data_IF_055697630405
#
_entry.id   IF_055697630405
#
_cell.length_a   1.000
_cell.length_b   1.000
_cell.length_c   1.000
_cell.angle_alpha   90.00
_cell.angle_beta   90.00
_cell.angle_gamma   90.00
#
_symmetry.space_group_name_H-M   'P 1'
#
loop_
_entity.id
_entity.type
_entity.pdbx_description
1 polymer ?
#
# COMPACT_ATOMS: atom_id res chain seq x y z
N UNK A 1 -10.46 30.83 44.80
CA UNK A 1 -11.87 30.33 43.81
C UNK A 1 -11.14 29.72 42.62
N UNK A 2 -11.63 28.54 43.14
CA UNK A 2 -11.40 27.75 42.14
C UNK A 2 -11.85 27.33 40.40
N UNK A 3 -11.09 27.30 39.39
CA UNK A 3 -11.27 27.50 38.28
C UNK A 3 -12.49 26.89 38.01
N UNK A 4 -13.49 26.91 37.07
CA UNK A 4 -14.59 26.48 36.47
C UNK A 4 -13.98 25.82 34.92
N UNK A 5 -13.92 24.50 34.70
CA UNK A 5 -13.89 24.15 33.44
C UNK A 5 -15.22 23.14 33.28
N UNK A 6 -15.38 23.22 31.31
CA UNK A 6 -16.52 23.03 31.04
C UNK A 6 -15.64 22.19 30.33
N UNK A 7 -17.41 20.53 30.24
CA UNK A 7 -16.72 19.46 29.81
C UNK A 7 -17.96 18.86 28.90
N UNK A 8 -17.72 18.79 27.62
CA UNK A 8 -18.10 18.02 26.85
C UNK A 8 -18.83 16.43 26.68
N UNK A 9 -19.49 16.20 28.05
CA UNK A 9 -20.41 15.24 27.83
C UNK A 9 -21.73 14.48 26.98
N UNK A 10 -21.70 13.65 26.33
CA UNK A 10 -21.86 13.14 25.38
C UNK A 10 -23.90 12.46 26.16
N UNK A 11 -24.93 13.09 26.06
CA UNK A 11 -25.96 12.23 26.77
C UNK A 11 -26.37 11.00 26.58
N UNK A 12 -26.01 10.30 26.50
CA UNK A 12 -25.57 8.96 26.89
C UNK A 12 -25.20 8.38 28.24
N UNK A 13 -23.87 9.22 28.57
CA UNK A 13 -22.57 9.67 29.40
C UNK A 13 -23.51 10.79 30.89
N UNK A 14 -24.27 10.88 30.69
CA UNK A 14 -25.02 12.64 31.69
C UNK A 14 -24.89 11.66 32.79
N UNK A 15 -25.25 10.62 33.36
CA UNK A 15 -25.52 9.53 34.37
C UNK A 15 -24.62 9.13 35.31
N UNK A 16 -22.85 9.07 34.49
CA UNK A 16 -21.54 8.96 34.71
C UNK A 16 -21.16 10.14 34.99
N UNK A 17 -21.28 11.35 34.50
CA UNK A 17 -21.22 12.44 34.45
C UNK A 17 -21.46 13.07 35.94
N UNK A 18 -22.70 13.07 36.23
CA UNK A 18 -23.88 12.93 37.48
C UNK A 18 -22.81 12.30 38.45
N UNK A 19 -22.38 11.11 38.41
CA UNK A 19 -21.99 10.40 39.30
C UNK A 19 -20.57 10.40 40.01
N UNK A 20 -19.84 11.74 39.53
CA UNK A 20 -18.47 12.36 39.29
C UNK A 20 -18.29 13.53 39.86
N UNK A 21 -20.10 14.12 40.60
CA UNK A 21 -20.05 15.43 40.98
C UNK A 21 -20.09 16.51 39.95
N UNK A 22 -19.94 16.33 38.80
CA UNK A 22 -20.25 17.48 37.95
C UNK A 22 -21.85 17.95 37.29
N UNK A 23 -21.76 19.19 37.46
CA UNK A 23 -23.06 20.10 37.63
C UNK A 23 -23.32 20.58 36.46
N UNK A 24 -24.82 20.34 36.16
CA UNK A 24 -24.86 20.96 34.76
C UNK A 24 -25.53 22.59 34.79
N UNK A 25 -24.73 22.96 33.53
CA UNK A 25 -25.04 24.58 33.68
C UNK A 25 -26.20 24.92 32.87
N UNK A 26 -27.56 25.27 33.44
CA UNK A 26 -28.94 25.26 32.59
C UNK A 26 -28.79 26.62 31.60
N UNK A 27 -27.91 27.39 31.80
CA UNK A 27 -27.92 29.01 30.64
C UNK A 27 -26.91 28.50 29.36
N UNK A 28 -25.94 28.05 29.67
CA UNK A 28 -24.54 27.48 28.85
C UNK A 28 -24.97 26.39 28.12
N UNK A 29 -25.74 25.60 28.78
CA UNK A 29 -26.00 24.04 28.25
C UNK A 29 -24.86 23.30 28.20
N UNK A 30 -23.75 23.70 29.37
CA UNK A 30 -22.95 22.42 29.26
C UNK A 30 -22.66 21.72 30.85
N UNK A 31 -22.12 20.62 30.87
CA UNK A 31 -21.81 20.28 31.85
C UNK A 31 -20.16 21.10 32.34
N UNK A 32 -19.99 21.30 33.53
CA UNK A 32 -18.85 21.71 34.01
C UNK A 32 -18.70 21.38 35.58
N UNK A 33 -17.43 21.59 36.36
CA UNK A 33 -16.63 20.99 37.39
C UNK A 33 -15.59 22.22 37.93
N UNK A 34 -15.08 21.89 38.95
CA UNK A 34 -14.27 22.87 39.47
C UNK A 34 -12.38 21.90 38.96
N UNK A 35 -11.70 22.77 38.94
CA UNK A 35 -9.82 22.13 38.92
C UNK A 35 -9.47 21.39 39.95
N UNK A 36 -10.27 21.71 41.44
CA UNK A 36 -10.15 20.90 43.02
C UNK A 36 -10.45 19.30 42.62
N UNK A 37 -11.87 19.56 41.82
CA UNK A 37 -12.50 18.04 41.40
C UNK A 37 -12.26 17.35 40.28
N UNK A 38 -11.53 17.74 39.73
CA UNK A 38 -11.08 17.17 38.33
C UNK A 38 -10.12 16.28 38.80
N UNK A 39 -11.07 14.46 37.82
CA UNK A 39 -10.62 13.78 38.10
C UNK A 39 -9.93 12.94 36.90
N UNK A 40 -9.14 11.76 36.87
CA UNK A 40 -8.71 11.25 35.34
C UNK A 40 -9.55 10.99 34.52
N UNK A 41 -10.51 10.43 35.18
CA UNK A 41 -11.92 9.99 34.70
C UNK A 41 -12.72 10.77 33.63
N UNK A 42 -12.63 12.03 34.32
CA UNK A 42 -13.20 13.46 33.56
C UNK A 42 -12.67 14.08 32.31
N UNK A 43 -11.19 13.44 32.47
CA UNK A 43 -10.38 14.39 31.06
C UNK A 43 -10.89 13.95 29.89
N UNK A 44 -11.63 12.33 29.55
CA UNK A 44 -11.89 11.75 28.79
C UNK A 44 -13.34 13.04 28.01
N UNK A 45 -13.87 13.73 28.63
CA UNK A 45 -14.69 14.73 28.33
C UNK A 45 -14.72 16.52 28.80
N UNK A 46 -12.93 16.66 28.74
CA UNK A 46 -12.30 17.64 28.06
C UNK A 46 -12.85 17.92 26.88
N UNK A 47 -13.24 19.03 25.81
CA UNK A 47 -13.55 19.93 25.12
C UNK A 47 -12.20 19.48 24.46
N UNK A 48 -12.25 18.35 23.20
CA UNK A 48 -11.56 18.56 22.10
C UNK A 48 -10.87 19.24 20.87
N UNK A 49 -10.14 20.09 21.97
CA UNK A 49 -9.55 21.49 21.13
C UNK A 49 -8.59 20.95 20.14
N UNK A 50 -8.72 20.63 18.42
CA UNK A 50 -7.85 19.94 18.37
C UNK A 50 -6.22 21.01 18.21
N UNK A 51 -5.47 20.50 18.33
CA UNK A 51 -4.38 21.21 18.76
C UNK A 51 -3.94 21.85 17.06
N UNK A 52 -3.50 22.93 17.22
CA UNK A 52 -3.35 23.92 15.32
C UNK A 52 -2.47 22.81 14.66
N UNK A 53 -1.20 22.26 15.57
CA UNK A 53 -1.15 20.92 14.45
C UNK A 53 -1.67 19.87 14.19
N UNK A 54 -2.78 19.18 14.91
CA UNK A 54 -3.76 18.45 14.30
C UNK A 54 -4.47 18.52 13.53
N UNK A 55 -5.19 20.29 13.05
CA UNK A 55 -5.63 20.45 12.00
C UNK A 55 -4.85 20.53 11.07
N UNK A 56 -3.76 21.19 10.76
CA UNK A 56 -2.87 21.56 10.49
C UNK A 56 -2.77 19.55 9.11
N UNK A 57 -2.30 18.77 9.87
CA UNK A 57 -2.08 17.12 10.03
C UNK A 57 -3.52 16.79 8.89
N UNK A 58 -4.48 17.33 9.29
CA UNK A 58 -6.09 16.77 9.07
C UNK A 58 -6.19 17.53 7.86
N UNK A 59 -5.63 18.47 7.63
CA UNK A 59 -6.35 19.03 5.89
C UNK A 59 -5.89 18.65 5.44
N UNK A 60 -5.91 18.08 3.59
CA UNK A 60 -5.79 17.41 2.73
C UNK A 60 -4.27 18.95 2.16
N UNK A 61 -3.57 17.48 1.93
CA UNK A 61 -1.96 18.41 1.57
C UNK A 61 -2.06 19.14 -0.17
N UNK A 62 -1.88 20.59 0.02
CA UNK A 62 -2.10 21.12 -1.02
C UNK A 62 -1.02 20.87 -2.38
N UNK A 63 -1.91 20.26 -3.08
CA UNK A 63 -1.44 20.01 -4.45
C UNK A 63 -0.96 20.76 -5.34
N UNK A 64 0.02 20.53 -5.99
CA UNK A 64 0.66 21.52 -6.74
C UNK A 64 -0.68 21.67 -8.37
N UNK A 65 -0.78 22.63 -8.88
CA UNK A 65 -1.75 22.60 -9.95
C UNK A 65 -1.05 21.93 -11.20
N UNK A 66 -1.24 21.93 -12.42
CA UNK A 66 -0.73 21.55 -13.68
C UNK A 66 0.18 22.75 -14.02
N UNK A 67 -0.32 23.58 -14.16
CA UNK A 67 0.40 24.65 -14.97
C UNK A 67 2.13 24.82 -13.96
N UNK A 68 1.72 24.68 -12.15
CA UNK A 68 2.81 25.04 -11.83
C UNK A 68 4.15 23.72 -12.08
N UNK A 69 3.73 22.22 -12.29
CA UNK A 69 4.29 21.59 -12.42
C UNK A 69 5.02 21.58 -13.72
N UNK A 70 3.85 21.72 -14.56
CA UNK A 70 4.44 22.42 -16.44
C UNK A 70 5.94 23.26 -16.28
N UNK A 71 5.94 24.28 -14.77
CA UNK A 71 6.83 25.60 -15.16
C UNK A 71 7.89 24.72 -14.68
N UNK A 72 7.71 24.33 -13.10
CA UNK A 72 8.91 23.59 -12.78
C UNK A 72 9.60 22.61 -13.95
N UNK A 73 9.37 21.88 -14.63
CA UNK A 73 9.66 21.09 -15.84
C UNK A 73 10.33 22.22 -16.79
N UNK A 74 9.76 22.85 -17.31
CA UNK A 74 10.29 24.14 -17.92
C UNK A 74 11.79 24.59 -17.50
N UNK A 75 11.75 24.79 -16.16
CA UNK A 75 13.03 25.12 -15.24
C UNK A 75 14.38 23.77 -15.61
N UNK A 76 13.53 22.99 -15.51
CA UNK A 76 14.70 21.47 -15.15
C UNK A 76 15.13 21.10 -16.39
N UNK A 77 17.05 20.74 -16.11
CA UNK A 77 18.06 20.61 -17.08
C UNK A 77 17.82 19.02 -16.77
N UNK A 78 18.90 18.35 -18.11
CA UNK A 78 19.34 16.55 -17.88
C UNK A 78 19.85 16.57 -17.07
N UNK A 79 20.09 15.55 -16.00
CA UNK A 79 20.49 15.09 -14.87
C UNK A 79 20.57 13.96 -14.75
N UNK A 80 21.35 13.06 -14.46
CA UNK A 80 21.74 12.03 -14.42
C UNK A 80 21.20 11.12 -13.20
N UNK A 81 20.27 11.37 -11.98
CA UNK A 81 19.72 11.18 -11.55
C UNK A 81 18.29 10.80 -11.97
N UNK A 82 17.41 9.80 -11.59
CA UNK A 82 15.79 9.78 -12.19
C UNK A 82 14.96 10.48 -11.01
N UNK A 83 15.39 10.03 -9.69
CA UNK A 83 14.77 10.56 -8.39
C UNK A 83 14.50 12.07 -8.69
N UNK A 84 15.99 13.01 -8.78
CA UNK A 84 16.17 14.28 -8.77
C UNK A 84 15.65 14.61 -10.29
N UNK A 85 15.53 16.64 -9.92
CA UNK A 85 15.32 17.19 -11.18
C UNK A 85 16.51 18.26 -10.77
N UNK A 86 17.12 18.38 -12.00
CA UNK A 86 18.27 19.97 -11.38
C UNK A 86 17.69 20.99 -12.26
N UNK A 87 17.39 22.06 -11.62
CA UNK A 87 16.48 23.36 -11.56
C UNK A 87 17.62 24.42 -12.09
N UNK A 88 16.65 25.13 -13.19
CA UNK A 88 18.21 26.22 -13.19
C UNK A 88 17.19 27.09 -12.89
N UNK A 89 17.89 27.88 -11.71
CA UNK A 89 16.79 28.82 -11.21
C UNK A 89 17.20 30.53 -11.79
N UNK A 90 16.74 31.67 -11.57
CA UNK A 90 16.94 32.62 -11.79
C UNK A 90 17.87 33.42 -11.14
N UNK A 91 18.41 34.37 -11.22
CA UNK A 91 19.93 34.45 -10.90
C UNK A 91 21.16 33.91 -10.96
N UNK A 92 20.98 33.49 -11.95
CA UNK A 92 21.97 31.69 -11.74
C UNK A 92 22.52 30.78 -10.94
N UNK A 93 21.45 30.53 -10.15
CA UNK A 93 20.94 29.72 -8.87
C UNK A 93 20.31 28.18 -9.57
N UNK A 94 21.24 27.22 -8.92
CA UNK A 94 21.46 25.96 -9.04
C UNK A 94 20.54 25.21 -7.95
N UNK A 95 19.27 24.47 -8.51
CA UNK A 95 18.35 23.85 -7.26
C UNK A 95 18.09 22.39 -7.19
N UNK A 96 18.40 21.49 -6.59
CA UNK A 96 18.25 19.93 -6.66
C UNK A 96 16.90 20.09 -6.07
N UNK A 97 16.00 19.83 -6.64
CA UNK A 97 14.18 18.93 -6.58
C UNK A 97 13.99 17.77 -6.95
N UNK A 98 13.43 17.26 -5.90
CA UNK A 98 12.70 15.85 -5.82
C UNK A 98 12.07 15.78 -6.74
N UNK A 99 11.86 14.97 -7.42
CA UNK A 99 10.62 14.54 -8.50
C UNK A 99 9.35 14.17 -8.12
N UNK A 100 9.31 13.40 -6.95
CA UNK A 100 8.31 13.26 -5.73
C UNK A 100 7.45 14.28 -5.52
N UNK A 101 7.98 15.23 -5.57
CA UNK A 101 7.83 16.80 -4.98
C UNK A 101 7.12 17.21 -5.75
N UNK A 102 6.87 17.11 -7.54
CA UNK A 102 6.38 17.84 -8.29
C UNK A 102 4.61 18.18 -7.72
N UNK A 103 4.20 16.95 -7.22
CA UNK A 103 2.59 16.88 -6.56
C UNK A 103 2.30 17.66 -5.55
N UNK A 104 3.03 17.99 -4.65
CA UNK A 104 3.33 18.81 -3.74
C UNK A 104 3.28 20.52 -4.02
N UNK A 105 3.27 20.92 -2.56
CA UNK A 105 3.32 22.56 -2.56
C UNK A 105 5.01 23.10 -2.77
N UNK A 106 6.16 21.88 -2.76
CA UNK A 106 7.16 22.43 -3.34
C UNK A 106 7.34 23.55 -4.44
N UNK A 107 6.88 22.61 -5.21
CA UNK A 107 6.35 22.70 -6.69
C UNK A 107 5.96 24.38 -6.64
N UNK A 108 4.62 24.88 -5.95
CA UNK A 108 4.11 26.32 -5.62
C UNK A 108 5.39 27.04 -5.63
N UNK A 109 6.25 26.90 -4.11
CA UNK A 109 7.13 27.25 -3.78
C UNK A 109 8.03 27.81 -5.21
N UNK A 110 8.75 27.23 -5.86
CA UNK A 110 9.58 27.30 -6.77
C UNK A 110 8.76 28.58 -7.67
N UNK A 111 7.67 28.50 -7.96
CA UNK A 111 6.95 29.04 -8.98
C UNK A 111 6.38 30.53 -8.52
N UNK A 112 6.28 30.58 -7.32
CA UNK A 112 6.36 31.86 -6.21
C UNK A 112 8.02 32.24 -5.90
N UNK A 113 8.90 31.80 -6.20
CA UNK A 113 10.55 32.14 -6.25
C UNK A 113 10.98 32.07 -4.49
N UNK A 114 10.23 31.23 -3.91
CA UNK A 114 10.71 30.75 -2.44
C UNK A 114 11.47 29.35 -3.02
N UNK A 115 12.62 29.53 -3.24
CA UNK A 115 13.51 28.18 -3.77
C UNK A 115 13.85 27.45 -2.67
N UNK A 116 14.54 28.17 -1.18
CA UNK A 116 14.77 27.79 -0.58
C UNK A 116 13.70 26.46 0.34
N UNK A 117 12.64 26.87 0.08
CA UNK A 117 11.60 26.54 0.14
C UNK A 117 11.12 24.60 -0.39
N UNK A 118 10.96 25.61 -2.11
CA UNK A 118 11.00 24.80 -3.01
C UNK A 118 11.99 23.67 -3.32
N UNK A 119 13.36 23.87 -3.34
CA UNK A 119 14.11 23.09 -3.72
C UNK A 119 14.52 22.55 -2.36
N UNK A 120 15.45 21.31 -2.18
CA UNK A 120 16.06 20.38 -1.45
C UNK A 120 17.47 20.89 -0.86
N UNK A 121 17.99 21.32 -2.00
CA UNK A 121 19.45 22.39 -2.05
C UNK A 121 19.23 23.47 -2.54
N UNK A 122 20.15 24.82 -2.67
CA UNK A 122 20.69 25.31 -3.68
C UNK A 122 21.68 25.44 -3.38
N UNK A 123 22.59 25.94 -4.69
CA UNK A 123 23.65 26.77 -4.57
C UNK A 123 24.06 27.66 -6.35
N UNK A 124 25.24 28.23 -6.14
CA UNK A 124 25.88 29.17 -7.06
C UNK A 124 25.93 28.25 -8.53
N UNK A 125 26.85 27.01 -8.10
CA UNK A 125 27.47 26.00 -8.87
C UNK A 125 26.64 25.03 -9.32
N UNK A 126 26.69 24.33 -10.39
CA UNK A 126 25.61 23.44 -10.44
C UNK A 126 26.38 22.08 -10.28
N UNK A 127 27.99 22.06 -9.64
CA UNK A 127 28.47 21.35 -9.46
C UNK A 127 28.23 20.23 -8.13
N UNK A 128 27.90 21.70 -7.08
CA UNK A 128 27.71 21.17 -5.50
C UNK A 128 26.25 20.83 -5.05
N UNK A 129 25.20 21.25 -6.77
CA UNK A 129 23.79 20.98 -6.60
C UNK A 129 23.91 19.17 -7.01
N UNK A 130 24.54 19.02 -7.81
CA UNK A 130 25.09 17.51 -8.24
C UNK A 130 25.49 16.44 -7.15
N UNK A 131 26.73 17.40 -6.47
CA UNK A 131 27.65 16.88 -5.17
C UNK A 131 25.66 16.23 -4.37
N UNK A 132 25.43 17.18 -3.67
CA UNK A 132 24.20 16.93 -2.65
C UNK A 132 23.74 15.43 -3.10
N UNK A 133 23.06 15.81 -4.72
CA UNK A 133 22.32 14.71 -5.20
C UNK A 133 22.93 13.44 -5.07
N UNK A 134 24.29 13.26 -5.19
CA UNK A 134 25.09 12.05 -4.69
C UNK A 134 25.48 11.22 -4.08
N UNK A 135 25.29 12.14 -2.89
CA UNK A 135 25.12 11.96 -1.34
C UNK A 135 23.83 11.39 -0.90
N UNK A 136 22.66 12.34 -1.43
CA UNK A 136 20.82 11.92 -0.92
C UNK A 136 20.23 11.51 -1.89
N UNK A 137 20.90 10.21 -2.29
CA UNK A 137 19.91 9.34 -3.57
C UNK A 137 19.45 8.15 -2.74
N UNK A 138 18.47 8.11 -2.78
CA UNK A 138 17.53 6.80 -2.28
C UNK A 138 17.85 5.67 -3.07
N UNK A 139 18.35 5.50 -4.64
CA UNK A 139 19.07 4.33 -4.82
C UNK A 139 20.69 4.18 -4.96
N UNK A 140 21.41 3.56 -4.38
CA UNK A 140 22.45 3.50 -4.64
C UNK A 140 23.35 2.14 -5.69
N UNK A 141 22.35 1.98 -6.45
CA UNK A 141 22.31 0.88 -7.35
C UNK A 141 23.33 1.78 -8.54
N UNK A 142 23.85 1.02 -9.87
CA UNK A 142 24.91 2.13 -10.50
C UNK A 142 24.15 2.75 -11.39
N UNK A 143 24.47 3.85 -11.38
CA UNK A 143 24.21 4.68 -12.30
C UNK A 143 24.67 4.12 -14.17
N UNK A 144 23.42 4.23 -14.92
CA UNK A 144 23.75 4.22 -16.38
C UNK A 144 24.87 4.79 -16.62
N UNK A 145 26.01 4.73 -16.93
CA UNK A 145 27.45 5.43 -17.48
C UNK A 145 27.71 5.01 -18.79
N UNK A 146 27.28 5.64 -20.15
CA UNK A 146 26.56 4.99 -21.55
C UNK A 146 27.63 4.27 -22.01
N UNK A 147 27.21 4.15 -23.28
CA UNK A 147 28.21 2.92 -23.98
C UNK A 147 29.76 3.08 -24.33
N UNK A 148 30.25 2.31 -23.75
CA UNK A 148 31.93 1.81 -23.70
C UNK A 148 32.68 3.48 -23.66
N UNK A 149 33.52 2.83 -22.30
CA UNK A 149 34.97 2.84 -22.39
C UNK A 149 35.61 4.48 -22.25
N UNK A 150 36.69 4.96 -21.76
CA UNK A 150 37.99 4.89 -21.65
C UNK A 150 38.39 5.41 -20.62
N UNK A 151 38.96 5.26 -19.72
CA UNK A 151 40.30 6.18 -19.15
C UNK A 151 39.83 5.63 -17.77
N UNK A 152 41.07 4.47 -17.24
CA UNK A 152 41.74 3.68 -16.04
C UNK A 152 41.87 5.37 -15.17
N UNK A 153 42.05 5.49 -14.01
CA UNK A 153 43.51 5.97 -13.32
C UNK A 153 43.67 5.31 -11.87
N UNK A 154 45.00 5.50 -11.98
CA UNK A 154 45.68 4.70 -10.72
C UNK A 154 45.78 6.00 -9.63
N UNK A 155 45.81 5.27 -8.82
CA UNK A 155 46.09 6.10 -7.10
C UNK A 155 45.02 6.44 -6.88
N UNK A 156 44.58 5.84 -5.03
CA UNK A 156 44.99 5.70 -3.68
C UNK A 156 43.99 4.91 -2.53
N UNK A 157 44.36 4.96 -1.21
CA UNK A 157 45.25 4.28 -0.94
C UNK A 157 44.83 3.19 0.21
N UNK A 158 45.77 2.44 0.34
CA UNK A 158 44.75 1.28 1.27
C UNK A 158 44.95 1.79 2.99
N UNK A 159 44.05 0.96 3.44
CA UNK A 159 43.50 1.12 5.26
C UNK A 159 43.28 -0.04 5.51
N UNK A 160 44.39 -0.80 6.47
CA UNK A 160 44.53 -2.50 7.00
C UNK A 160 43.52 -2.52 8.18
N UNK A 161 43.23 -3.65 8.07
CA UNK A 161 42.84 -4.86 9.55
C UNK A 161 41.76 -4.45 9.93
N UNK A 162 41.23 -5.56 10.48
CA UNK A 162 41.52 -7.13 10.69
C UNK A 162 40.62 -7.92 11.04
N UNK A 163 40.02 -8.90 10.02
CA UNK A 163 39.38 -9.68 9.83
C UNK A 163 40.15 -10.97 8.89
N UNK A 164 41.24 -11.24 8.41
CA UNK A 164 41.54 -12.26 7.80
C UNK A 164 42.34 -13.21 8.20
N UNK A 165 41.48 -14.76 8.42
CA UNK A 165 42.66 -15.73 7.85
C UNK A 165 41.37 -17.15 7.30
N UNK A 166 40.71 -16.79 7.05
CA UNK A 166 40.10 -17.91 5.96
C UNK A 166 40.83 -17.61 4.64
N UNK A 167 40.70 -18.64 3.93
CA UNK A 167 42.07 -18.66 2.69
C UNK A 167 40.12 -18.42 1.55
N UNK A 168 40.64 -17.44 0.65
CA UNK A 168 39.22 -16.76 0.56
C UNK A 168 39.54 -16.89 -1.43
N UNK A 169 39.30 -17.16 -2.71
CA UNK A 169 39.42 -16.79 -3.99
C UNK A 169 38.57 -15.55 -4.10
N UNK A 170 38.81 -14.90 -5.21
CA UNK A 170 38.68 -13.54 -5.28
C UNK A 170 38.45 -13.74 -6.79
N UNK A 171 37.16 -13.60 -7.01
CA UNK A 171 36.33 -13.57 -9.13
C UNK A 171 35.69 -13.05 -9.31
N UNK A 172 35.38 -12.75 -10.36
CA UNK A 172 34.69 -12.02 -10.87
C UNK A 172 33.21 -12.43 -11.53
N UNK A 173 31.94 -12.28 -11.32
CA UNK A 173 30.50 -12.81 -11.50
C UNK A 173 30.23 -11.68 -12.37
N UNK A 174 30.02 -12.20 -13.33
CA UNK A 174 29.28 -10.63 -14.49
C UNK A 174 27.75 -11.78 -14.93
N UNK A 175 26.59 -10.64 -14.57
CA UNK A 175 25.33 -11.16 -14.26
C UNK A 175 24.39 -10.44 -14.90
N UNK A 176 23.90 -10.38 -16.58
CA UNK A 176 23.57 -9.38 -17.40
C UNK A 176 24.37 -8.54 -17.87
N UNK A 177 25.65 -8.31 -18.06
CA UNK A 177 26.40 -7.49 -18.62
C UNK A 177 27.37 -6.36 -17.47
N UNK A 178 26.66 -6.67 -16.26
CA UNK A 178 27.46 -6.02 -14.77
C UNK A 178 28.53 -7.17 -14.33
N UNK A 179 29.76 -6.91 -14.25
CA UNK A 179 30.50 -7.65 -13.32
C UNK A 179 30.77 -7.35 -12.00
N UNK A 180 30.52 -8.41 -11.13
CA UNK A 180 31.18 -7.86 -9.19
C UNK A 180 32.02 -8.35 -9.27
N UNK A 181 32.96 -8.32 -8.05
CA UNK A 181 34.30 -8.79 -7.68
C UNK A 181 33.55 -9.53 -6.19
N UNK A 182 34.02 -10.77 -6.27
CA UNK A 182 33.35 -11.51 -4.90
C UNK A 182 34.41 -12.38 -4.44
N UNK A 183 33.95 -12.37 -3.22
CA UNK A 183 35.43 -12.94 -2.41
C UNK A 183 34.53 -14.16 -1.88
N UNK A 184 34.89 -15.42 -2.22
CA UNK A 184 34.47 -16.70 -1.72
C UNK A 184 35.27 -17.54 -1.04
N UNK A 185 34.93 -18.11 -0.22
CA UNK A 185 35.32 -18.90 0.66
C UNK A 185 36.28 -19.89 -0.44
N UNK A 186 37.23 -20.63 0.07
CA UNK A 186 38.20 -21.11 -0.94
C UNK A 186 37.34 -22.72 -1.21
N UNK A 187 36.43 -22.83 -0.22
CA UNK A 187 35.85 -24.10 -0.60
C UNK A 187 34.70 -24.12 -2.17
N UNK A 188 34.33 -22.46 -1.95
CA UNK A 188 34.01 -22.21 -3.95
C UNK A 188 35.66 -22.59 -4.80
N UNK A 189 36.47 -22.65 -4.99
CA UNK A 189 37.03 -22.98 -5.47
C UNK A 189 36.77 -24.16 -6.81
N UNK A 190 35.90 -25.26 -6.46
CA UNK A 190 35.81 -25.82 -7.31
C UNK A 190 34.46 -25.46 -8.10
N UNK A 191 33.70 -24.87 -7.73
CA UNK A 191 32.30 -23.68 -8.32
C UNK A 191 33.27 -22.58 -9.35
N UNK A 192 34.20 -21.57 -8.65
CA UNK A 192 34.76 -20.73 -9.74
C UNK A 192 35.32 -21.63 -10.97
N UNK A 193 36.09 -22.24 -10.34
CA UNK A 193 36.66 -23.29 -11.71
C UNK A 193 35.82 -23.83 -12.74
N UNK A 194 34.65 -24.13 -12.21
CA UNK A 194 33.51 -24.76 -12.87
C UNK A 194 32.55 -23.62 -13.88
N UNK A 195 32.59 -22.12 -13.21
CA UNK A 195 31.81 -21.29 -14.03
C UNK A 195 32.85 -21.00 -14.91
N UNK A 196 33.77 -20.27 -14.87
CA UNK A 196 35.24 -20.59 -15.62
C UNK A 196 35.15 -21.31 -16.73
N UNK A 197 35.09 -21.99 -16.95
CA UNK A 197 35.31 -23.16 -17.79
C UNK A 197 33.78 -23.49 -18.63
N UNK A 198 32.87 -22.74 -17.87
CA UNK A 198 31.33 -23.49 -18.65
C UNK A 198 30.41 -22.13 -19.05
N UNK A 199 30.90 -21.07 -19.51
CA UNK A 199 29.99 -20.24 -19.99
C UNK A 199 29.13 -21.04 -20.89
N UNK A 200 27.45 -20.52 -20.37
CA UNK A 200 26.81 -19.70 -19.64
C UNK A 200 26.53 -19.54 -18.59
N UNK A 201 26.88 -18.68 -17.52
CA UNK A 201 25.70 -18.87 -16.49
C UNK A 201 24.70 -19.64 -16.12
N UNK A 202 24.82 -21.06 -15.32
CA UNK A 202 24.63 -21.51 -15.10
C UNK A 202 22.65 -21.35 -14.88
N UNK A 203 21.74 -21.99 -15.90
CA UNK A 203 20.15 -21.65 -15.89
C UNK A 203 20.07 -21.51 -14.43
N UNK A 204 19.06 -19.92 -14.12
CA UNK A 204 18.03 -19.41 -12.93
C UNK A 204 17.35 -21.08 -11.99
N UNK A 205 17.12 -21.87 -12.98
CA UNK A 205 16.63 -23.21 -13.06
C UNK A 205 17.54 -24.49 -12.76
N UNK A 206 18.74 -24.25 -13.04
CA UNK A 206 19.45 -25.48 -13.11
C UNK A 206 20.18 -25.59 -11.47
N UNK A 207 20.41 -27.14 -11.32
CA UNK A 207 21.10 -27.69 -10.15
C UNK A 207 21.90 -26.85 -9.91
N UNK A 208 22.98 -26.50 -10.42
CA UNK A 208 24.20 -25.72 -9.90
C UNK A 208 23.93 -24.53 -9.89
N UNK A 209 23.11 -23.60 -10.01
CA UNK A 209 22.80 -22.04 -9.81
C UNK A 209 22.03 -22.26 -8.17
N UNK A 210 21.34 -23.39 -8.25
CA UNK A 210 20.56 -23.71 -6.38
C UNK A 210 21.49 -23.82 -5.58
N UNK A 211 22.59 -24.95 -5.85
CA UNK A 211 23.50 -25.05 -5.36
C UNK A 211 24.43 -23.55 -4.36
N UNK A 212 24.85 -23.15 -5.48
CA UNK A 212 25.28 -21.76 -5.50
C UNK A 212 24.56 -20.59 -4.41
N UNK A 213 22.95 -20.66 -4.78
CA UNK A 213 22.52 -19.71 -4.33
C UNK A 213 22.47 -20.33 -2.85
N UNK A 214 22.32 -21.79 -2.70
CA UNK A 214 22.29 -22.16 -0.92
C UNK A 214 23.45 -21.91 -0.58
N UNK A 215 24.36 -22.09 -1.20
CA UNK A 215 25.69 -21.83 -0.27
C UNK A 215 26.04 -20.65 0.13
N UNK A 216 25.47 -19.37 -0.75
CA UNK A 216 25.37 -17.79 -0.46
C UNK A 216 24.28 -17.81 0.42
N UNK A 217 23.43 -18.14 0.73
CA UNK A 217 22.33 -17.71 1.43
C UNK A 217 22.77 -18.44 2.97
N UNK A 218 23.71 -19.65 3.25
CA UNK A 218 23.89 -20.54 4.23
C UNK A 218 24.85 -19.44 4.71
N UNK A 219 25.97 -19.14 3.96
CA UNK A 219 27.03 -18.20 4.56
C UNK A 219 27.12 -16.72 4.61
N UNK A 220 25.63 -15.95 3.92
CA UNK A 220 25.25 -14.81 4.56
C UNK A 220 24.62 -14.42 5.84
N UNK A 221 25.18 -13.67 6.71
CA UNK A 221 24.50 -13.08 7.75
C UNK A 221 22.75 -12.77 7.70
N UNK A 222 22.68 -13.06 9.03
CA UNK A 222 21.09 -12.93 8.73
C UNK A 222 20.50 -11.51 8.53
N UNK A 223 21.49 -10.69 9.16
CA UNK A 223 20.81 -9.43 8.83
C UNK A 223 21.21 -8.73 7.69
N UNK A 224 21.99 -9.45 7.06
CA UNK A 224 21.91 -8.99 5.59
C UNK A 224 21.30 -9.91 4.45
N UNK A 225 20.24 -10.77 4.77
CA UNK A 225 19.96 -11.20 3.51
C UNK A 225 18.37 -10.75 3.71
N UNK A 226 18.23 -10.64 2.01
CA UNK A 226 16.62 -10.03 1.53
C UNK A 226 15.96 -11.50 1.70
N UNK A 227 14.29 -11.07 1.93
CA UNK A 227 13.54 -11.81 1.85
C UNK A 227 13.22 -12.28 0.81
N UNK A 228 12.92 -13.21 0.67
CA UNK A 228 12.57 -14.85 -0.36
C UNK A 228 11.51 -13.91 -1.28
N UNK A 229 11.19 -14.13 -2.29
CA UNK A 229 9.97 -13.28 -3.40
C UNK A 229 8.90 -13.50 -2.82
N UNK A 230 8.79 -14.89 -2.50
CA UNK A 230 7.53 -15.73 -1.98
C UNK A 230 7.10 -15.13 -0.53
N UNK A 231 8.23 -14.99 0.34
CA UNK A 231 7.83 -13.99 1.76
C UNK A 231 7.45 -12.39 1.65
N UNK A 232 8.24 -11.57 -0.10
CA UNK A 232 7.37 -9.99 0.25
C UNK A 232 6.33 -10.20 -0.28
N UNK A 233 5.99 -11.25 -1.52
CA UNK A 233 4.00 -11.41 -1.82
C UNK A 233 3.15 -11.86 -0.76
N UNK A 234 3.50 -12.79 0.52
CA UNK A 234 3.03 -13.07 1.72
C UNK A 234 2.80 -11.53 2.14
N UNK A 235 3.42 -11.45 2.65
CA UNK A 235 3.80 -9.91 3.63
C UNK A 235 2.73 -9.07 2.77
N UNK A 236 2.99 -8.55 1.59
CA UNK A 236 2.28 -7.55 0.87
C UNK A 236 0.93 -8.00 1.01
N UNK A 237 0.58 -9.22 1.05
CA UNK A 237 -0.74 -9.92 1.16
C UNK A 237 -1.37 -9.28 2.44
N UNK A 238 -0.64 -9.82 3.35
CA UNK A 238 -0.86 -9.07 4.72
C UNK A 238 -1.08 -8.27 4.71
N UNK A 239 -0.24 -6.86 4.40
CA UNK A 239 -0.19 -6.14 4.59
C UNK A 239 -1.89 -5.10 3.69
N UNK A 240 -1.56 -5.80 2.47
CA UNK A 240 -3.27 -5.65 2.10
C UNK A 240 -4.61 -5.68 2.53
N UNK A 241 -4.79 -6.61 3.23
CA UNK A 241 -5.93 -7.82 3.82
C UNK A 241 -5.78 -6.75 4.53
N UNK A 242 -4.89 -7.03 5.63
CA UNK A 242 -5.34 -6.70 7.35
C UNK A 242 -5.08 -5.41 7.39
N UNK A 243 -4.63 -4.15 6.46
CA UNK A 243 -4.41 -3.16 6.37
C UNK A 243 -3.78 -2.75 7.17
N UNK A 244 -2.66 -2.95 7.33
CA UNK A 244 -0.98 -2.85 8.78
C UNK A 244 -0.10 -2.55 7.49
N UNK A 245 0.69 -1.47 7.72
CA UNK A 245 1.84 -0.99 7.01
C UNK A 245 2.80 -2.16 7.15
N UNK A 246 3.31 -2.64 6.04
CA UNK A 246 4.35 -3.51 6.10
C UNK A 246 6.28 -2.76 5.69
N UNK A 247 6.62 -2.51 7.34
CA UNK A 247 7.75 -1.64 7.46
C UNK A 247 8.92 -1.78 6.39
N UNK A 248 9.34 -0.88 6.35
CA UNK A 248 10.95 -0.90 5.23
C UNK A 248 11.76 -2.28 5.66
N UNK A 249 12.18 -2.44 6.39
CA UNK A 249 12.80 -3.45 7.20
C UNK A 249 12.54 -4.64 6.97
N UNK A 250 11.09 -4.79 6.83
CA UNK A 250 10.69 -6.06 6.37
C UNK A 250 10.41 -6.06 5.05
N UNK A 251 11.02 -5.74 4.17
CA UNK A 251 11.42 -5.30 2.77
C UNK A 251 12.38 -5.45 2.28
N UNK A 252 13.10 -4.98 3.39
CA UNK A 252 14.93 -5.23 2.64
C UNK A 252 15.26 -6.93 3.54
N UNK A 253 14.99 -6.75 4.80
CA UNK A 253 15.53 -7.84 5.88
C UNK A 253 14.69 -9.13 6.00
N UNK A 254 15.21 -10.19 5.38
CA UNK A 254 14.49 -11.28 5.45
C UNK A 254 13.71 -11.79 6.86
N UNK A 255 14.78 -11.74 8.12
CA UNK A 255 14.33 -11.96 9.50
C UNK A 255 13.06 -11.61 9.69
N UNK A 256 13.17 -9.92 9.71
CA UNK A 256 12.66 -8.89 9.90
C UNK A 256 11.02 -9.12 9.18
N UNK A 257 11.31 -9.43 7.78
CA UNK A 257 10.15 -10.47 6.94
C UNK A 257 9.57 -11.08 7.80
N UNK A 258 10.33 -12.39 8.33
CA UNK A 258 9.79 -13.15 8.79
C UNK A 258 8.93 -13.21 9.94
N UNK A 259 9.34 -12.22 10.57
CA UNK A 259 8.47 -11.93 11.89
C UNK A 259 7.36 -11.44 11.62
N UNK A 260 7.32 -10.29 10.74
CA UNK A 260 6.42 -9.80 10.34
C UNK A 260 4.88 -10.56 9.92
N UNK A 261 5.46 -11.51 9.32
CA UNK A 261 4.89 -12.68 9.14
C UNK A 261 4.44 -13.44 9.71
N UNK A 262 5.15 -13.57 10.55
CA UNK A 262 4.91 -14.86 11.79
C UNK A 262 3.63 -14.18 12.84
N UNK A 263 3.85 -12.46 13.06
CA UNK A 263 2.98 -12.06 14.07
C UNK A 263 1.46 -11.70 13.55
N UNK A 264 1.79 -11.68 11.57
CA UNK A 264 0.01 -11.47 11.33
C UNK A 264 -0.43 -12.57 10.81
N UNK A 265 0.20 -14.34 10.60
CA UNK A 265 -0.39 -15.15 9.62
C UNK A 265 -1.21 -15.41 10.28
N UNK A 266 -1.66 -15.63 11.85
CA UNK A 266 -2.90 -16.36 12.23
C UNK A 266 -4.08 -15.06 11.96
N UNK A 267 -3.68 -13.96 11.62
CA UNK A 267 -5.02 -13.06 11.19
C UNK A 267 -5.17 -13.17 9.97
N UNK A 268 -4.41 -13.28 9.35
CA UNK A 268 -5.12 -13.44 7.65
C UNK A 268 -5.36 -14.79 7.65
N UNK A 269 -5.22 -16.13 8.41
CA UNK A 269 -5.69 -17.19 7.82
C UNK A 269 -6.89 -16.95 8.60
N UNK A 270 -7.56 -16.17 9.42
CA UNK A 270 -8.82 -16.07 9.76
C UNK A 270 -9.65 -15.27 8.91
N UNK A 271 -8.90 -13.82 8.12
CA UNK A 271 -9.74 -13.16 7.53
C UNK A 271 -10.01 -13.80 6.65
N UNK A 272 -9.01 -15.05 5.64
CA UNK A 272 -9.65 -15.99 4.41
C UNK A 272 -10.53 -16.61 5.19
N UNK A 273 -10.58 -16.82 6.07
CA UNK A 273 -11.74 -18.12 6.36
C UNK A 273 -13.39 -17.42 6.81
N UNK A 274 -13.62 -15.98 7.73
CA UNK A 274 -14.34 -15.06 7.05
C UNK A 274 -15.05 -14.69 5.76
N UNK A 275 -13.79 -14.64 4.64
CA UNK A 275 -14.15 -14.06 3.12
C UNK A 275 -14.74 -15.33 2.77
N UNK A 276 -13.61 -16.56 2.80
CA UNK A 276 -14.76 -17.62 2.10
C UNK A 276 -16.31 -18.02 2.25
N UNK A 277 -16.44 -18.19 3.70
CA UNK A 277 -17.97 -18.29 4.33
C UNK A 277 -18.67 -17.29 3.58
N UNK A 278 -18.09 -16.07 3.73
CA UNK A 278 -19.16 -14.79 3.31
C UNK A 278 -19.45 -15.00 1.76
N UNK A 279 -18.17 -15.35 1.25
CA UNK A 279 -18.56 -15.37 -0.81
C UNK A 279 -18.89 -16.83 -0.63
N UNK A 280 -18.93 -17.61 0.00
CA UNK A 280 -19.82 -19.16 -0.04
C UNK A 280 -21.07 -18.74 0.17
N UNK A 281 -21.83 -17.52 0.91
CA UNK A 281 -22.83 -17.22 0.82
C UNK A 281 -23.57 -16.49 0.26
N UNK A 282 -22.74 -15.41 -0.54
CA UNK A 282 -22.98 -14.62 -1.68
C UNK A 282 -23.18 -15.37 -3.16
N UNK A 283 -22.80 -16.51 -3.32
CA UNK A 283 -22.54 -17.06 -4.81
C UNK A 283 -24.24 -17.34 -4.99
N UNK A 284 -24.94 -17.37 -4.70
CA UNK A 284 -26.50 -17.53 -4.52
C UNK A 284 -27.17 -16.53 -5.12
N UNK A 285 -27.26 -15.15 -4.48
CA UNK A 285 -27.03 -13.95 -4.91
C UNK A 285 -26.47 -13.82 -6.16
N UNK A 286 -24.81 -13.35 -6.48
CA UNK A 286 -24.75 -13.18 -7.78
C UNK A 286 -25.10 -13.90 -8.64
N UNK A 287 -25.57 -15.21 -8.46
CA UNK A 287 -26.04 -15.85 -9.58
C UNK A 287 -27.55 -15.59 -10.11
N UNK A 288 -27.95 -15.67 -8.88
CA UNK A 288 -29.94 -15.08 -9.18
C UNK A 288 -29.62 -13.87 -10.18
N UNK A 289 -29.02 -12.54 -9.80
CA UNK A 289 -28.83 -11.20 -10.50
C UNK A 289 -28.25 -12.00 -11.08
N UNK A 290 -27.28 -12.11 -11.60
CA UNK A 290 -26.71 -12.16 -13.71
C UNK A 290 -27.95 -13.15 -14.44
N UNK A 291 -28.22 -14.39 -13.71
CA UNK A 291 -29.46 -14.46 -14.39
C UNK A 291 -30.33 -13.74 -14.82
N UNK A 292 -30.95 -13.31 -14.05
CA UNK A 292 -31.72 -11.90 -13.91
C UNK A 292 -31.79 -10.89 -15.00
N UNK A 293 -30.72 -10.50 -15.21
CA UNK A 293 -29.83 -9.60 -16.02
C UNK A 293 -30.14 -10.00 -17.20
N UNK A 294 -29.81 -11.45 -17.30
CA UNK A 294 -29.55 -12.15 -18.86
C UNK A 294 -31.34 -12.16 -19.39
N UNK A 295 -32.16 -12.55 -18.09
CA UNK A 295 -33.61 -12.67 -18.60
C UNK A 295 -34.52 -11.31 -18.88
N UNK A 296 -34.04 -10.42 -18.09
CA UNK A 296 -34.96 -9.13 -18.16
C UNK A 296 -34.42 -8.17 -19.86
N UNK A 297 -32.99 -8.81 -20.00
CA UNK A 297 -32.62 -7.79 -21.49
C UNK A 297 -32.84 -8.56 -22.15
N UNK A 298 -33.15 -10.13 -22.42
CA UNK A 298 -33.72 -10.92 -23.37
C UNK A 298 -35.54 -10.30 -23.61
N UNK A 299 -35.95 -10.48 -21.98
CA UNK A 299 -37.11 -9.92 -22.48
C UNK A 299 -37.40 -8.49 -22.80
N UNK A 300 -36.55 -7.54 -22.24
CA UNK A 300 -36.64 -5.57 -22.87
C UNK A 300 -36.68 -5.91 -24.37
N UNK A 301 -35.48 -6.54 -25.22
CA UNK A 301 -35.20 -6.67 -26.62
C UNK A 301 -36.32 -6.90 -27.44
N UNK A 302 -36.77 -8.28 -26.86
CA UNK A 302 -37.80 -9.09 -27.29
C UNK A 302 -39.31 -8.12 -27.65
N UNK A 303 -39.38 -7.35 -26.26
CA UNK A 303 -40.62 -6.36 -26.00
C UNK A 303 -40.55 -4.99 -27.20
N UNK A 304 -38.99 -4.75 -27.57
CA UNK A 304 -38.89 -3.73 -28.65
C UNK A 304 -38.50 -4.07 -29.80
N UNK A 305 -38.80 -5.50 -30.12
CA UNK A 305 -39.04 -5.45 -31.51
C UNK A 305 -37.89 -5.88 -32.21
N UNK A 306 -36.85 -6.42 -31.57
CA UNK A 306 -35.34 -6.83 -32.03
C UNK A 306 -35.71 -8.10 -32.37
N UNK A 307 -35.05 -8.76 -33.87
CA UNK A 307 -34.75 -10.06 -34.33
C UNK A 307 -34.20 -10.64 -33.07
N UNK A 308 -34.99 -12.10 -33.07
CA UNK A 308 -34.17 -12.73 -32.05
C UNK A 308 -32.93 -13.40 -31.95
N UNK A 309 -32.92 -13.33 -33.71
CA UNK A 309 -31.24 -13.60 -34.33
C UNK A 309 -30.07 -12.58 -33.52
N UNK A 310 -30.33 -11.23 -33.29
CA UNK A 310 -29.08 -10.55 -32.92
C UNK A 310 -29.03 -10.14 -30.96
N UNK A 311 -30.25 -10.74 -31.16
CA UNK A 311 -30.61 -11.02 -29.30
C UNK A 311 -29.79 -12.56 -28.95
N UNK A 312 -30.02 -13.54 -29.67
CA UNK A 312 -29.10 -14.79 -29.45
C UNK A 312 -27.73 -14.46 -29.49
N UNK A 313 -27.40 -13.89 -30.60
CA UNK A 313 -25.83 -13.70 -30.63
C UNK A 313 -25.03 -12.34 -29.77
N UNK A 314 -26.36 -11.29 -29.18
CA UNK A 314 -25.68 -10.94 -28.32
C UNK A 314 -25.70 -11.77 -26.73
N UNK A 315 -26.18 -12.40 -26.47
CA UNK A 315 -26.50 -13.17 -25.08
C UNK A 315 -25.81 -14.66 -25.04
N UNK A 316 -25.16 -14.55 -26.76
CA UNK A 316 -24.49 -16.14 -26.81
C UNK A 316 -25.43 -17.62 -26.59
N UNK A 317 -26.65 -17.27 -27.13
CA UNK A 317 -27.99 -18.36 -27.06
C UNK A 317 -27.68 -18.76 -28.78
N UNK A 318 -27.98 -19.67 -28.67
CA UNK A 318 -28.54 -20.72 -30.23
C UNK A 318 -29.52 -20.65 -30.66
N UNK A 319 -30.88 -20.38 -29.64
CA UNK A 319 -32.61 -20.65 -30.23
C UNK A 319 -32.85 -19.55 -29.66
N UNK A 320 -34.30 -19.73 -30.89
CA UNK A 320 -35.52 -18.77 -30.59
C UNK A 320 -35.74 -19.26 -29.03
N UNK A 321 -36.27 -20.49 -28.96
CA UNK A 321 -37.21 -21.40 -27.69
C UNK A 321 -36.62 -20.79 -26.60
N UNK A 322 -34.82 -20.27 -26.63
CA UNK A 322 -34.36 -20.43 -24.98
C UNK A 322 -34.62 -18.99 -24.55
N UNK A 323 -34.87 -18.11 -25.91
CA UNK A 323 -34.89 -16.49 -25.81
C UNK A 323 -36.10 -16.55 -25.05
N UNK A 324 -37.19 -17.00 -25.58
CA UNK A 324 -38.51 -16.98 -24.84
C UNK A 324 -38.24 -17.55 -23.93
N UNK A 325 -37.91 -18.51 -23.59
CA UNK A 325 -37.96 -19.00 -21.94
C UNK A 325 -36.95 -17.94 -21.25
N UNK A 326 -36.48 -17.14 -21.40
CA UNK A 326 -35.70 -16.41 -20.71
C UNK A 326 -36.68 -15.23 -20.50
N UNK A 327 -37.50 -14.56 -21.35
CA UNK A 327 -38.41 -13.77 -21.07
C UNK A 327 -39.36 -14.38 -19.99
N UNK A 328 -40.24 -15.32 -19.93
CA UNK A 328 -41.13 -16.12 -18.98
C UNK A 328 -40.40 -16.23 -17.48
N UNK A 329 -39.03 -16.74 -17.63
CA UNK A 329 -37.73 -16.80 -16.80
C UNK A 329 -37.94 -15.44 -15.64
N UNK A 330 -37.98 -14.08 -16.06
CA UNK A 330 -37.80 -12.87 -16.16
C UNK A 330 -38.98 -12.58 -15.25
N UNK A 331 -40.40 -13.14 -15.65
CA UNK A 331 -41.45 -12.70 -15.01
C UNK A 331 -41.66 -13.41 -13.80
N UNK A 332 -41.04 -15.13 -13.88
CA UNK A 332 -41.45 -15.71 -12.92
C UNK A 332 -40.65 -15.43 -11.92
N UNK A 333 -38.85 -14.88 -11.86
CA UNK A 333 -38.22 -14.78 -10.74
C UNK A 333 -38.70 -13.13 -10.35
N UNK A 334 -39.27 -12.32 -10.92
CA UNK A 334 -40.20 -11.03 -10.31
C UNK A 334 -41.19 -11.67 -9.71
N UNK A 335 -41.95 -12.41 -9.63
CA UNK A 335 -42.96 -13.21 -8.84
C UNK A 335 -42.59 -13.55 -7.40
N UNK A 336 -41.87 -14.80 -7.93
CA UNK A 336 -40.71 -15.74 -6.49
C UNK A 336 -39.71 -14.47 -5.80
N UNK A 337 -39.88 -13.24 -6.48
CA UNK A 337 -38.46 -12.75 -5.55
C UNK A 337 -39.18 -11.04 -5.92
N UNK A 338 -39.74 -10.75 -5.15
CA UNK A 338 -40.22 -9.25 -5.59
C UNK A 338 -39.22 -8.44 -5.08
N UNK A 339 -38.30 -8.93 -3.83
CA UNK A 339 -37.34 -8.06 -3.13
C UNK A 339 -36.21 -7.64 -4.39
N UNK A 340 -36.15 -8.92 -5.72
CA UNK A 340 -35.46 -8.23 -6.63
C UNK A 340 -35.78 -6.58 -7.45
N UNK A 341 -37.09 -6.53 -7.39
CA UNK A 341 -37.74 -5.32 -7.91
C UNK A 341 -37.82 -3.97 -7.10
N UNK A 342 -37.65 -3.86 -5.76
CA UNK A 342 -37.78 -3.81 -4.62
C UNK A 342 -36.60 -2.85 -3.14
N UNK A 343 -35.89 -3.74 -3.10
CA UNK A 343 -35.00 -3.76 -2.44
C UNK A 343 -33.53 -3.33 -2.99
N UNK A 344 -32.91 -2.21 -2.48
CA UNK A 344 -31.99 -1.07 -3.14
C UNK A 344 -30.51 -1.83 -3.40
N UNK A 345 -30.49 -3.29 -2.58
CA UNK A 345 -29.14 -3.71 -2.92
C UNK A 345 -29.17 -4.20 -4.59
N UNK A 346 -30.78 -4.89 -4.49
CA UNK A 346 -31.09 -5.75 -5.91
C UNK A 346 -30.92 -4.83 -7.05
N UNK A 347 -31.36 -3.43 -6.99
CA UNK A 347 -31.62 -3.16 -8.03
C UNK A 347 -30.19 -2.21 -8.67
N UNK A 348 -29.47 -1.92 -7.30
CA UNK A 348 -28.18 -1.50 -7.47
C UNK A 348 -27.45 -2.24 -8.95
N UNK A 349 -26.92 -3.79 -7.76
CA UNK A 349 -26.72 -4.69 -8.63
C UNK A 349 -27.11 -5.10 -9.80
N UNK A 350 -28.18 -4.63 -10.62
CA UNK A 350 -29.07 -4.81 -11.58
C UNK A 350 -28.66 -4.17 -12.55
N UNK A 351 -28.78 -2.59 -11.83
CA UNK A 351 -28.00 -1.29 -12.66
C UNK A 351 -26.73 -1.53 -12.74
N UNK A 352 -25.56 -1.69 -12.03
CA UNK A 352 -24.43 -2.49 -12.71
C UNK A 352 -24.46 -3.15 -13.72
N UNK A 353 -24.85 -4.75 -13.74
CA UNK A 353 -24.69 -5.64 -14.45
C UNK A 353 -25.35 -5.04 -15.93
N UNK A 354 -26.65 -4.66 -15.93
CA UNK A 354 -27.03 -3.88 -17.30
C UNK A 354 -26.60 -3.16 -17.78
N UNK A 355 -25.63 -1.80 -16.80
CA UNK A 355 -24.28 -0.90 -17.23
C UNK A 355 -23.55 -1.91 -17.96
N UNK A 356 -22.67 -3.01 -17.81
CA UNK A 356 -22.14 -3.93 -18.29
C UNK A 356 -20.96 -4.62 -17.19
N UNK A 357 -21.10 -3.27 -16.37
CA UNK A 357 -19.99 -3.85 -14.93
C UNK A 357 -20.24 -5.37 -14.43
N UNK A 358 -19.71 -5.82 -13.73
CA UNK A 358 -19.27 -6.93 -13.09
C UNK A 358 -19.90 -7.31 -11.53
N UNK A 359 -20.82 -7.56 -11.90
CA UNK A 359 -21.65 -8.23 -10.48
C UNK A 359 -20.82 -8.64 -9.82
N UNK A 360 -20.31 -9.42 -10.05
CA UNK A 360 -19.49 -10.45 -9.08
C UNK A 360 -18.27 -9.85 -8.37
N UNK A 361 -17.57 -8.67 -9.38
CA UNK A 361 -16.77 -7.63 -8.66
C UNK A 361 -16.94 -6.74 -7.87
N UNK A 362 -18.45 -6.43 -7.76
CA UNK A 362 -18.92 -5.03 -7.27
C UNK A 362 -19.45 -6.35 -5.73
N UNK A 363 -20.41 -7.15 -5.70
CA UNK A 363 -20.56 -8.27 -4.39
C UNK A 363 -19.17 -8.76 -3.97
N UNK A 364 -17.87 -8.50 -4.54
CA UNK A 364 -16.56 -9.02 -4.02
C UNK A 364 -16.22 -8.21 -3.39
N UNK A 365 -16.77 -6.70 -3.57
CA UNK A 365 -16.20 -5.28 -2.56
C UNK A 365 -17.27 -5.48 -1.78
N UNK A 366 -18.02 -5.94 -1.61
CA UNK A 366 -19.14 -5.46 -0.48
C UNK A 366 -18.37 -6.57 0.55
N UNK A 367 -18.20 -7.87 -0.19
CA UNK A 367 -17.72 -9.01 1.35
C UNK A 367 -16.53 -8.21 1.92
N UNK A 368 -15.11 -8.05 0.72
CA UNK A 368 -14.03 -7.44 1.43
C UNK A 368 -14.53 -6.48 2.52
N UNK A 369 -15.35 -5.41 2.45
CA UNK A 369 -15.53 -4.26 3.49
C UNK A 369 -16.56 -5.18 4.64
N UNK A 370 -17.28 -5.63 4.10
CA UNK A 370 -17.96 -6.41 5.52
C UNK A 370 -17.15 -7.25 6.41
N UNK A 371 -15.97 -8.06 5.16
CA UNK A 371 -15.46 -9.09 6.28
C UNK A 371 -14.33 -8.21 6.89
N UNK A 372 -13.37 -7.12 6.42
CA UNK A 372 -12.87 -6.20 7.05
C UNK A 372 -13.48 -5.91 8.41
N UNK A 373 -15.21 -4.99 8.31
CA UNK A 373 -15.57 -4.82 9.60
C UNK A 373 -15.88 -6.03 10.59
N UNK A 374 -16.36 -7.80 10.54
CA UNK A 374 -16.07 -8.05 11.17
C UNK A 374 -14.86 -8.78 11.73
N UNK A 375 -13.94 -9.01 11.20
CA UNK A 375 -12.46 -9.45 11.49
C UNK A 375 -11.46 -8.15 12.36
N UNK A 376 -12.17 -6.48 11.86
CA UNK A 376 -11.76 -5.88 13.14
C UNK A 376 -12.67 -5.50 13.97
N UNK A 377 -13.46 -6.02 14.59
CA UNK A 377 -14.35 -6.11 15.80
C UNK A 377 -13.56 -7.37 16.50
N UNK A 378 -13.38 -8.71 15.55
CA UNK A 378 -13.07 -10.00 16.64
C UNK A 378 -11.46 -9.62 17.03
N UNK A 379 -10.85 -8.74 16.17
CA UNK A 379 -9.74 -8.72 16.73
C UNK A 379 -9.40 -7.52 17.96
N UNK A 380 -10.18 -6.59 17.56
CA UNK A 380 -10.31 -5.37 19.00
C UNK A 380 -10.87 -6.56 20.52
N UNK A 381 -11.74 -7.23 20.29
CA UNK A 381 -12.40 -8.27 21.06
C UNK A 381 -11.35 -9.30 21.85
N UNK A 382 -10.31 -9.86 21.22
CA UNK A 382 -9.08 -9.92 21.31
C UNK A 382 -7.66 -9.43 21.74
N UNK A 383 -7.41 -8.17 21.74
CA UNK A 383 -6.83 -7.46 22.13
C UNK A 383 -7.10 -7.62 23.65
N UNK A 384 -8.62 -7.03 23.90
CA UNK A 384 -9.12 -6.64 24.92
C UNK A 384 -9.26 -7.83 26.31
N UNK A 385 -9.58 -9.03 25.33
CA UNK A 385 -9.54 -10.09 26.11
C UNK A 385 -7.87 -10.63 26.44
N UNK A 386 -6.83 -9.85 25.78
CA UNK A 386 -5.87 -10.10 26.26
C UNK A 386 -5.16 -9.40 27.53
N UNK A 387 -5.64 -8.08 27.29
CA UNK A 387 -5.41 -7.43 28.18
C UNK A 387 -6.02 -7.26 29.71
N UNK A 388 -7.56 -7.65 29.52
CA UNK A 388 -7.91 -7.95 30.74
C UNK A 388 -7.35 -9.29 31.73
N UNK A 389 -6.34 -10.43 30.99
CA UNK A 389 -5.61 -11.60 31.48
C UNK A 389 -4.73 -11.25 31.73
N UNK A 390 -3.79 -9.89 31.19
CA UNK A 390 -2.33 -9.66 32.14
C UNK A 390 -2.98 -8.45 33.27
N UNK A 391 -3.83 -8.07 33.21
CA UNK A 391 -4.35 -7.13 35.15
C UNK A 391 -4.95 -8.56 35.69
N UNK A 392 -5.47 -9.34 35.09
CA UNK A 392 -5.47 -9.98 36.20
C UNK A 392 -4.47 -11.54 37.16
N UNK A 393 -3.32 -11.25 36.22
CA UNK A 393 -1.96 -11.86 36.57
C UNK A 393 -0.57 -10.69 37.80
N UNK A 394 -1.26 -9.57 37.14
CA UNK A 394 -0.35 -8.23 38.33
C UNK A 394 -1.08 -8.75 39.94
#
# INVERSE_FOLDING_TARGET
>A
MSKRVDLAVPFEEKDDAKHFGVEWDEENRVWWTTEDQMCEELERWLPFTPTPDEVIQSLPRLKSTASEIEHVKLLSQTCEFREWMLLMLPDGLWGAFWRDDLDTNFASSVVIGDYDKGCRFISKKPSEVLDFMRENRLYTGPLRTSERDWARDKNEPEIPSEAEDAPCCFGQLTIGGKTIEIQLPWVCEGLIGHLAENSPMPSMSSRLSAEIFEYLDRHTPASVKYPLIKQIAYSEEISQKLRVPLPWSARQNRVACQSFIDTHKADLTMYRSMHKDLHRGSWSLVKQINDYIKWSTARSMLSAGIPWETIAEHLGVKTKITIEKYATKADEAERESPELLSAPLYLDLIKLGTGGESVDLAVSRMIDDQVWEEFSHERLVRSLLKEAQTVSET
#
